data_IF_973685046588
#
_entry.id   IF_973685046588
#
_cell.length_a   1.000
_cell.length_b   1.000
_cell.length_c   1.000
_cell.angle_alpha   90.00
_cell.angle_beta   90.00
_cell.angle_gamma   90.00
#
_symmetry.space_group_name_H-M   'P 1'
#
loop_
_entity.id
_entity.type
_entity.pdbx_description
1 polymer ?
#
# COMPACT_ATOMS: atom_id res chain seq x y z
N UNK A 1 -64.52 -44.66 26.18
CA UNK A 1 -63.83 -43.43 26.68
C UNK A 1 -62.32 -43.22 26.32
N UNK A 2 -62.36 -42.06 25.25
CA UNK A 2 -61.30 -42.41 24.05
C UNK A 2 -60.30 -41.15 25.16
N UNK A 3 -59.27 -41.68 25.70
CA UNK A 3 -57.91 -40.65 25.99
C UNK A 3 -57.86 -39.64 24.72
N UNK A 4 -57.28 -38.44 25.12
CA UNK A 4 -57.07 -37.04 24.47
C UNK A 4 -55.30 -37.50 24.52
N UNK A 5 -54.91 -37.75 22.80
CA UNK A 5 -53.61 -37.68 22.77
C UNK A 5 -52.79 -35.95 22.69
N UNK A 6 -51.76 -35.92 23.56
CA UNK A 6 -51.09 -34.72 23.82
C UNK A 6 -50.39 -34.25 22.55
N UNK A 7 -50.79 -33.37 21.79
CA UNK A 7 -49.86 -32.75 20.97
C UNK A 7 -48.76 -32.32 21.58
N UNK A 8 -47.86 -33.16 21.01
CA UNK A 8 -46.06 -32.45 21.55
C UNK A 8 -45.80 -31.72 20.28
N UNK A 9 -45.61 -30.30 20.77
CA UNK A 9 -45.03 -29.61 19.42
C UNK A 9 -43.52 -28.60 19.94
N UNK A 10 -42.63 -30.31 20.87
CA UNK A 10 -41.57 -29.54 21.77
C UNK A 10 -40.48 -29.86 20.57
N UNK A 11 -40.61 -30.85 19.35
CA UNK A 11 -38.98 -30.87 18.80
C UNK A 11 -38.58 -29.91 17.61
N UNK A 12 -39.68 -29.75 17.22
CA UNK A 12 -39.33 -28.61 15.80
C UNK A 12 -38.07 -27.17 16.59
N UNK A 13 -38.56 -27.05 17.41
CA UNK A 13 -37.59 -25.94 18.19
C UNK A 13 -36.50 -26.22 18.43
N UNK A 14 -35.75 -27.39 18.88
CA UNK A 14 -34.47 -27.89 19.12
C UNK A 14 -33.94 -27.78 17.55
N UNK A 15 -34.07 -28.25 16.65
CA UNK A 15 -33.19 -28.54 15.37
C UNK A 15 -32.89 -27.22 14.44
N UNK A 16 -34.00 -26.10 14.74
CA UNK A 16 -34.00 -24.42 14.62
C UNK A 16 -32.42 -23.84 15.43
N UNK A 17 -32.29 -23.96 16.64
CA UNK A 17 -31.70 -23.66 17.46
C UNK A 17 -29.87 -24.14 16.93
N UNK A 18 -29.99 -25.09 16.62
CA UNK A 18 -28.77 -26.29 16.26
C UNK A 18 -28.26 -26.19 15.05
N UNK A 19 -29.20 -25.57 13.81
CA UNK A 19 -28.66 -25.09 12.57
C UNK A 19 -28.16 -23.72 12.34
N UNK A 20 -29.12 -23.05 13.12
CA UNK A 20 -28.57 -21.15 13.47
C UNK A 20 -27.29 -21.06 14.17
N UNK A 21 -27.65 -21.86 15.18
CA UNK A 21 -25.83 -21.96 15.91
C UNK A 21 -24.17 -22.34 15.31
N UNK A 22 -24.70 -23.50 14.08
CA UNK A 22 -23.67 -23.69 13.01
C UNK A 22 -23.59 -22.89 12.34
N UNK A 23 -24.56 -22.53 11.73
CA UNK A 23 -24.34 -21.21 10.62
C UNK A 23 -23.74 -20.24 10.93
N UNK A 24 -24.18 -19.94 12.49
CA UNK A 24 -23.56 -18.47 13.38
C UNK A 24 -21.79 -18.76 13.43
N UNK A 25 -21.69 -19.74 14.27
CA UNK A 25 -20.37 -19.98 13.68
C UNK A 25 -19.05 -19.93 12.51
N UNK A 26 -20.14 -20.41 11.71
CA UNK A 26 -19.04 -20.74 10.25
C UNK A 26 -19.18 -19.60 10.02
N UNK A 27 -20.25 -19.18 10.05
CA UNK A 27 -20.22 -17.38 9.39
C UNK A 27 -19.29 -16.42 10.09
N UNK A 28 -19.01 -16.74 11.75
CA UNK A 28 -17.90 -16.10 12.74
C UNK A 28 -16.34 -16.41 12.31
N UNK A 29 -16.27 -17.65 11.98
CA UNK A 29 -14.67 -18.21 11.11
C UNK A 29 -14.62 -17.62 10.26
N UNK A 30 -15.74 -17.93 9.72
CA UNK A 30 -15.16 -17.16 7.94
C UNK A 30 -14.58 -15.41 8.22
N UNK A 31 -15.19 -14.79 8.59
CA UNK A 31 -15.23 -13.53 9.35
C UNK A 31 -13.63 -13.06 9.54
N UNK A 32 -13.72 -13.47 10.77
CA UNK A 32 -12.89 -13.76 11.27
C UNK A 32 -10.88 -14.30 10.21
N UNK A 33 -11.43 -15.14 9.79
CA UNK A 33 -10.04 -15.53 8.68
C UNK A 33 -10.02 -14.13 7.97
N UNK A 34 -11.17 -13.89 7.33
CA UNK A 34 -11.37 -12.58 6.01
C UNK A 34 -10.68 -11.82 6.38
N UNK A 35 -11.09 -11.61 7.92
CA UNK A 35 -10.25 -9.99 8.46
C UNK A 35 -8.44 -10.24 8.87
N UNK A 36 -8.52 -11.18 9.16
CA UNK A 36 -7.04 -11.62 9.20
C UNK A 36 -6.05 -11.50 8.29
N UNK A 37 -6.75 -11.93 6.96
CA UNK A 37 -6.14 -12.08 5.83
C UNK A 37 -6.10 -10.44 4.96
N UNK A 38 -7.52 -9.75 5.54
CA UNK A 38 -7.37 -8.38 5.23
C UNK A 38 -6.17 -7.82 5.65
N UNK A 39 -5.36 -7.89 6.82
CA UNK A 39 -4.77 -7.15 7.86
C UNK A 39 -3.60 -7.72 7.17
N UNK A 40 -3.20 -9.00 6.77
CA UNK A 40 -2.42 -9.78 6.46
C UNK A 40 -1.43 -8.92 5.13
N UNK A 41 -2.36 -9.31 4.00
CA UNK A 41 -2.10 -8.73 2.73
C UNK A 41 -1.80 -7.36 2.84
N UNK A 42 -2.87 -6.07 3.59
CA UNK A 42 -2.42 -5.31 4.08
C UNK A 42 -1.22 -4.48 4.00
N UNK A 43 -0.89 -5.30 5.76
CA UNK A 43 0.42 -5.54 5.88
C UNK A 43 2.08 -5.66 4.98
N UNK A 44 1.86 -6.74 4.30
CA UNK A 44 2.81 -6.99 3.18
C UNK A 44 2.51 -6.14 2.09
N UNK A 45 1.82 -5.93 1.71
CA UNK A 45 1.50 -4.25 0.29
C UNK A 45 2.24 -3.33 1.05
N UNK A 46 1.86 -2.72 2.23
CA UNK A 46 2.81 -1.54 3.13
C UNK A 46 4.43 -1.59 3.03
N UNK A 47 4.63 -2.90 3.02
CA UNK A 47 6.06 -3.32 3.41
C UNK A 47 6.71 -3.55 1.82
N UNK A 48 6.12 -4.30 0.90
CA UNK A 48 6.34 -3.60 -0.42
C UNK A 48 6.75 -2.34 -0.83
N UNK A 49 5.87 -1.54 -0.20
CA UNK A 49 6.30 -0.39 -0.79
C UNK A 49 6.82 0.52 0.28
N UNK A 50 7.02 0.35 1.33
CA UNK A 50 8.62 0.63 1.91
C UNK A 50 9.46 0.60 1.18
N UNK A 51 10.24 -1.17 1.15
CA UNK A 51 11.33 -1.15 0.18
C UNK A 51 11.36 -0.64 -0.79
N UNK A 52 10.26 -1.20 -1.66
CA UNK A 52 9.92 -0.34 -3.30
C UNK A 52 10.86 1.50 -3.14
N UNK A 53 9.82 2.08 -2.16
CA UNK A 53 10.98 3.58 -2.46
C UNK A 53 12.19 3.85 -1.68
N UNK A 54 12.59 2.93 -0.77
CA UNK A 54 14.38 2.54 -0.41
C UNK A 54 14.86 2.38 -1.62
N UNK A 55 14.61 1.14 -2.20
CA UNK A 55 15.06 0.65 -3.38
C UNK A 55 15.47 1.56 -4.08
N UNK A 56 14.63 2.40 -4.79
CA UNK A 56 14.20 3.30 -5.73
C UNK A 56 15.34 4.29 -5.25
N UNK A 57 15.41 4.82 -3.62
CA UNK A 57 16.19 5.48 -3.57
C UNK A 57 17.80 5.34 -3.67
N UNK A 58 18.11 4.58 -2.92
CA UNK A 58 18.91 4.05 -2.76
C UNK A 58 20.07 3.72 -4.57
N UNK A 59 19.18 3.07 -5.68
CA UNK A 59 19.54 2.99 -6.86
C UNK A 59 19.86 4.69 -7.53
N UNK A 60 18.76 5.31 -6.60
CA UNK A 60 18.96 7.22 -7.11
C UNK A 60 20.24 7.55 -6.67
N UNK A 61 20.32 7.17 -5.53
CA UNK A 61 21.81 7.48 -4.49
C UNK A 61 23.59 7.04 -5.62
N UNK A 62 22.97 5.45 -5.83
CA UNK A 62 24.37 5.05 -6.47
C UNK A 62 24.55 5.66 -8.41
N UNK A 63 23.10 5.63 -8.58
CA UNK A 63 23.72 6.83 -9.90
C UNK A 63 24.05 8.03 -9.99
N UNK A 64 23.48 8.98 -9.21
CA UNK A 64 24.48 9.65 -9.13
C UNK A 64 25.76 9.81 -8.73
N UNK A 65 26.01 8.64 -7.44
CA UNK A 65 27.77 8.47 -7.36
C UNK A 65 28.07 8.35 -8.27
N UNK A 66 28.06 7.05 -9.64
CA UNK A 66 28.49 6.53 -10.75
C UNK A 66 29.19 7.85 -11.75
N UNK A 67 28.04 8.91 -11.51
CA UNK A 67 28.19 9.88 -12.21
C UNK A 67 28.91 11.22 -12.21
N UNK A 68 29.57 10.58 -10.98
CA UNK A 68 30.41 11.66 -10.53
C UNK A 68 29.73 12.96 -9.93
N UNK A 69 28.55 12.63 -9.83
CA UNK A 69 27.68 14.33 -9.66
C UNK A 69 27.24 14.67 -8.01
N UNK A 70 28.37 13.96 -7.08
CA UNK A 70 28.27 13.88 -5.42
C UNK A 70 29.64 14.20 -5.30
N UNK A 71 30.80 15.18 -5.91
CA UNK A 71 31.85 15.55 -6.07
C UNK A 71 31.51 17.04 -5.04
N UNK A 72 30.84 17.56 -5.45
CA UNK A 72 30.12 18.91 -5.11
C UNK A 72 28.57 19.54 -5.52
N UNK A 73 27.74 20.17 -4.49
CA UNK A 73 26.40 20.69 -4.95
C UNK A 73 26.25 21.33 -6.21
N UNK A 74 27.06 22.20 -6.37
CA UNK A 74 27.57 22.60 -7.69
C UNK A 74 27.04 21.88 -9.19
N UNK A 75 27.50 20.17 -8.95
CA UNK A 75 27.11 19.17 -9.65
C UNK A 75 25.89 19.08 -10.10
N UNK A 76 25.02 18.88 -8.78
CA UNK A 76 23.30 18.56 -8.17
C UNK A 76 22.83 20.02 -9.13
N UNK A 77 22.46 19.57 -10.44
CA UNK A 77 21.92 20.62 -11.34
C UNK A 77 20.75 19.53 -12.31
N UNK A 78 19.60 20.45 -12.41
CA UNK A 78 19.04 19.84 -13.65
C UNK A 78 19.28 18.77 -14.82
N UNK A 79 20.56 19.75 -15.32
CA UNK A 79 21.02 19.26 -16.90
C UNK A 79 21.81 18.24 -16.28
N UNK A 80 22.43 18.58 -15.19
CA UNK A 80 23.43 16.86 -15.18
C UNK A 80 22.55 15.91 -14.33
N UNK A 81 21.53 15.81 -13.88
CA UNK A 81 20.87 14.88 -12.95
C UNK A 81 19.65 14.37 -14.18
N UNK A 82 19.01 15.50 -15.37
CA UNK A 82 18.28 14.75 -16.05
C UNK A 82 18.73 13.05 -16.99
N UNK A 83 19.98 13.66 -17.38
CA UNK A 83 20.45 12.42 -18.80
C UNK A 83 20.45 11.40 -17.83
N UNK A 84 20.81 11.56 -16.83
CA UNK A 84 21.45 10.54 -15.92
C UNK A 84 20.12 9.47 -15.09
N UNK A 85 19.53 10.29 -14.88
CA UNK A 85 17.79 9.41 -14.12
C UNK A 85 17.01 8.57 -15.39
N UNK A 86 16.91 9.35 -16.66
CA UNK A 86 16.25 9.05 -17.73
C UNK A 86 16.71 8.23 -18.67
N UNK A 87 18.31 7.97 -18.82
CA UNK A 87 19.16 6.65 -19.32
C UNK A 87 18.95 5.46 -18.29
N UNK A 88 18.85 5.46 -16.84
CA UNK A 88 19.08 4.81 -15.91
C UNK A 88 17.70 3.89 -16.17
N UNK A 89 17.76 2.65 -16.92
CA UNK A 89 16.81 1.47 -17.01
C UNK A 89 16.47 0.80 -15.62
N UNK A 90 17.60 0.74 -14.65
CA UNK A 90 17.35 0.39 -13.40
C UNK A 90 16.33 1.25 -12.35
N UNK A 91 16.41 2.72 -12.56
CA UNK A 91 15.44 3.76 -12.35
C UNK A 91 14.58 3.59 -12.60
N UNK A 92 14.22 3.38 -14.08
CA UNK A 92 12.72 3.50 -14.92
C UNK A 92 11.64 2.15 -14.25
N UNK A 93 12.29 1.63 -14.13
CA UNK A 93 11.35 -0.07 -13.63
C UNK A 93 11.06 -0.10 -12.34
N UNK A 94 11.91 0.92 -11.66
CA UNK A 94 11.81 0.61 -10.25
C UNK A 94 10.56 1.96 -9.69
N UNK A 95 10.82 3.01 -10.79
CA UNK A 95 9.45 4.74 -10.55
C UNK A 95 8.67 4.18 -11.00
N UNK A 96 8.08 2.95 -11.06
CA UNK A 96 6.55 2.61 -11.62
C UNK A 96 5.41 3.30 -11.52
N UNK A 97 5.41 3.61 -10.21
CA UNK A 97 4.26 4.78 -9.52
C UNK A 97 4.90 5.12 -8.89
N UNK A 98 6.04 5.85 -8.65
CA UNK A 98 6.45 6.86 -7.97
C UNK A 98 6.90 8.23 -8.25
N UNK A 99 7.00 8.99 -7.62
CA UNK A 99 7.91 10.35 -8.01
C UNK A 99 8.85 10.52 -7.26
N UNK A 100 10.13 10.73 -8.14
CA UNK A 100 11.78 10.73 -7.46
C UNK A 100 11.75 12.13 -7.52
N UNK A 101 12.08 12.96 -6.19
CA UNK A 101 12.63 14.41 -6.25
C UNK A 101 14.17 14.91 -5.89
N UNK A 102 14.53 15.38 -6.06
CA UNK A 102 16.26 15.74 -6.13
C UNK A 102 16.13 16.97 -5.19
N UNK A 103 16.77 17.70 -4.53
CA UNK A 103 17.12 18.99 -3.36
C UNK A 103 18.04 19.42 -3.54
N UNK A 104 18.49 20.65 -3.22
CA UNK A 104 19.39 21.07 -3.21
C UNK A 104 19.90 20.81 -1.52
N UNK A 105 21.09 21.14 -0.93
CA UNK A 105 21.39 21.47 0.70
C UNK A 105 20.60 22.01 1.18
N UNK A 106 19.78 23.24 1.03
CA UNK A 106 18.79 23.89 1.38
C UNK A 106 17.32 23.72 1.45
N UNK A 107 17.19 22.67 0.63
CA UNK A 107 15.61 21.66 0.46
C UNK A 107 15.38 22.49 -0.63
N UNK A 108 15.43 22.96 -1.53
CA UNK A 108 14.89 23.41 -2.64
C UNK A 108 15.06 22.77 -3.93
N UNK A 109 14.10 22.50 -4.55
CA UNK A 109 13.70 21.25 -5.69
C UNK A 109 14.49 21.84 -6.97
N UNK A 110 15.31 20.99 -7.18
CA UNK A 110 16.04 20.60 -8.52
C UNK A 110 15.52 20.16 -9.62
N UNK A 111 14.80 19.06 -9.26
CA UNK A 111 14.18 18.58 -10.47
C UNK A 111 13.54 17.31 -10.07
N UNK A 112 12.46 17.25 -10.72
CA UNK A 112 11.05 15.75 -10.28
C UNK A 112 11.04 14.88 -11.91
N UNK A 113 10.94 13.48 -11.35
CA UNK A 113 11.04 12.54 -12.61
C UNK A 113 9.81 11.24 -12.13
N UNK A 114 8.67 10.84 -12.89
CA UNK A 114 7.95 9.72 -12.61
C UNK A 114 8.05 8.57 -13.98
N UNK A 115 7.86 7.46 -13.33
CA UNK A 115 7.70 6.52 -14.82
C UNK A 115 6.77 7.89 -16.37
N UNK A 116 7.38 7.49 -17.40
CA UNK A 116 6.63 8.02 -18.27
C UNK A 116 5.01 8.19 -18.31
N UNK A 117 4.87 6.73 -18.74
CA UNK A 117 3.12 6.35 -18.22
C UNK A 117 2.86 7.31 -16.99
N UNK A 118 3.16 7.34 -15.71
CA UNK A 118 2.35 8.36 -14.80
C UNK A 118 2.97 10.17 -15.20
N UNK A 119 3.85 10.46 -15.95
CA UNK A 119 3.67 12.12 -15.74
C UNK A 119 2.23 13.01 -16.14
N UNK A 120 1.07 12.14 -17.07
CA UNK A 120 -0.18 12.68 -16.74
C UNK A 120 -0.74 12.68 -15.62
N UNK A 121 -0.35 11.92 -14.31
CA UNK A 121 -1.09 11.87 -12.95
C UNK A 121 -0.95 13.27 -12.35
N UNK A 122 -2.31 13.59 -11.58
CA UNK A 122 -2.31 14.75 -10.48
C UNK A 122 -0.61 14.85 -9.35
N UNK A 123 -0.96 13.41 -8.98
CA UNK A 123 0.55 13.31 -8.08
C UNK A 123 1.85 13.29 -8.51
N UNK A 124 1.88 12.96 -9.94
CA UNK A 124 3.62 13.35 -10.20
C UNK A 124 3.98 14.90 -10.56
N UNK A 125 2.85 16.25 -10.31
CA UNK A 125 3.43 17.13 -10.45
C UNK A 125 2.38 18.32 -8.90
N UNK A 126 2.37 17.61 -8.01
CA UNK A 126 2.75 17.89 -6.74
C UNK A 126 3.97 18.59 -6.22
N UNK A 127 4.07 19.28 -5.40
CA UNK A 127 5.09 19.84 -4.55
C UNK A 127 5.07 18.90 -3.29
N UNK A 128 6.24 18.69 -3.01
CA UNK A 128 6.71 17.48 -2.09
C UNK A 128 7.97 18.02 -1.12
N UNK A 129 8.20 19.09 -1.83
CA UNK A 129 9.31 19.83 -0.90
C UNK A 129 8.85 19.95 0.78
N UNK A 130 7.87 20.67 1.48
CA UNK A 130 6.82 20.91 2.71
C UNK A 130 7.30 19.05 3.50
N UNK A 131 7.40 18.09 2.76
CA UNK A 131 7.38 17.28 3.13
C UNK A 131 9.06 16.61 3.51
N UNK A 132 9.76 17.48 3.08
CA UNK A 132 11.15 17.41 2.97
C UNK A 132 11.41 17.14 4.54
N UNK A 133 12.52 16.36 5.07
CA UNK A 133 13.04 16.50 6.83
C UNK A 133 14.73 16.21 6.37
N UNK A 134 15.26 17.76 6.61
CA UNK A 134 16.85 17.31 6.40
C UNK A 134 17.62 17.04 7.29
N UNK A 135 17.85 15.56 7.43
CA UNK A 135 18.65 14.78 8.40
C UNK A 135 19.72 14.27 7.86
N UNK A 136 21.10 13.78 8.29
CA UNK A 136 22.00 13.23 8.42
C UNK A 136 21.35 11.95 7.86
N UNK A 137 20.47 11.33 8.22
CA UNK A 137 20.09 9.96 7.96
C UNK A 137 18.82 9.39 7.15
N UNK A 138 19.01 8.11 6.44
CA UNK A 138 17.84 8.40 5.69
C UNK A 138 16.48 8.05 6.47
N UNK A 139 15.36 8.88 5.86
CA UNK A 139 14.06 8.86 7.15
C UNK A 139 13.27 8.42 6.19
N UNK A 140 12.28 7.29 6.39
CA UNK A 140 10.89 7.42 6.32
C UNK A 140 9.68 8.29 6.85
N UNK A 141 8.61 8.63 5.90
CA UNK A 141 7.67 9.52 6.25
C UNK A 141 6.14 8.97 5.72
N UNK A 142 5.24 9.27 6.23
CA UNK A 142 3.75 8.38 5.74
C UNK A 142 2.80 9.75 6.13
N UNK A 143 3.04 10.76 5.28
CA UNK A 143 2.18 12.06 5.57
C UNK A 143 0.70 11.59 4.93
N UNK A 144 0.02 12.53 4.79
CA UNK A 144 -1.58 12.78 4.10
C UNK A 144 -1.50 13.80 3.56
N UNK A 145 -1.59 13.45 1.91
CA UNK A 145 -1.22 14.70 0.86
C UNK A 145 -2.60 14.79 -0.30
N UNK A 146 -2.85 15.66 0.37
CA UNK A 146 -4.93 15.83 -0.09
C UNK A 146 -5.47 14.39 -0.08
N UNK A 147 -5.80 14.03 1.09
CA UNK A 147 -6.29 13.57 1.63
C UNK A 147 -5.98 12.15 1.72
N UNK A 148 -5.06 11.93 0.59
CA UNK A 148 -4.36 10.33 0.70
C UNK A 148 -3.24 10.21 0.89
N UNK A 149 -3.20 9.09 2.18
CA UNK A 149 -1.81 8.50 2.56
C UNK A 149 -0.74 8.19 1.54
N UNK A 150 0.94 9.11 2.12
CA UNK A 150 2.04 8.51 0.85
C UNK A 150 2.78 7.62 2.28
N UNK A 151 3.69 7.61 0.82
CA UNK A 151 4.87 6.83 1.49
C UNK A 151 5.80 7.50 1.39
N UNK A 152 6.61 8.17 2.08
CA UNK A 152 7.75 9.16 1.51
C UNK A 152 9.06 8.38 2.39
N UNK A 153 10.05 7.81 1.19
CA UNK A 153 11.62 7.93 1.32
C UNK A 153 13.08 8.78 1.59
N UNK A 154 13.23 9.13 2.13
CA UNK A 154 14.58 10.44 2.32
C UNK A 154 15.84 9.68 2.65
N UNK A 155 16.46 10.04 1.05
CA UNK A 155 18.27 9.49 1.81
C UNK A 155 18.97 11.59 1.21
N UNK A 156 20.16 11.32 2.56
CA UNK A 156 20.83 12.47 2.13
C UNK A 156 21.71 12.77 1.11
N UNK A 157 22.23 13.35 0.42
CA UNK A 157 23.92 13.05 -0.39
C UNK A 157 24.81 13.52 -0.13
N UNK A 158 25.69 12.92 0.48
CA UNK A 158 26.73 13.52 0.87
C UNK A 158 28.32 13.46 -0.09
N UNK A 159 28.86 14.30 0.04
CA UNK A 159 29.47 14.93 -0.68
C UNK A 159 31.10 13.58 -0.71
N UNK A 160 31.40 12.98 -2.03
CA UNK A 160 32.46 12.12 -1.94
C UNK A 160 34.23 12.01 -1.77
N UNK A 161 34.05 13.22 -1.82
CA UNK A 161 35.54 13.73 -1.17
C UNK A 161 35.78 13.28 0.63
N UNK A 162 34.78 13.93 0.75
CA UNK A 162 34.82 14.34 2.39
C UNK A 162 34.11 13.34 3.44
N UNK A 163 32.86 12.47 2.51
CA UNK A 163 31.92 11.47 3.39
C UNK A 163 30.90 11.88 4.18
N UNK A 164 30.85 13.30 4.64
CA UNK A 164 30.21 13.62 5.59
C UNK A 164 29.39 15.13 5.09
N UNK A 165 29.72 15.45 4.68
CA UNK A 165 29.20 16.95 3.87
C UNK A 165 27.63 16.80 3.32
N UNK A 166 26.51 17.56 3.74
CA UNK A 166 25.62 16.97 2.67
C UNK A 166 25.24 18.27 2.07
N UNK A 167 25.59 17.67 0.55
CA UNK A 167 25.42 18.21 -0.81
C UNK A 167 24.08 18.27 -0.80
N UNK A 168 23.10 17.69 -0.64
CA UNK A 168 21.30 18.05 -1.57
C UNK A 168 20.58 16.77 -0.44
N UNK A 169 19.68 16.33 -1.17
CA UNK A 169 18.58 15.38 -0.52
C UNK A 169 17.76 14.48 -2.17
N UNK A 170 17.58 13.35 -1.70
CA UNK A 170 16.85 12.69 -2.66
C UNK A 170 15.66 11.91 -1.91
N UNK A 171 14.35 12.58 -2.83
CA UNK A 171 12.86 12.11 -1.56
C UNK A 171 12.30 11.14 -3.19
N UNK A 172 12.02 9.87 -2.14
CA UNK A 172 11.12 9.33 -3.39
C UNK A 172 9.68 8.85 -2.63
N UNK A 173 8.56 9.24 -3.45
CA UNK A 173 7.37 9.44 -2.70
C UNK A 173 6.25 8.08 -3.61
N UNK A 174 5.81 7.29 -2.82
CA UNK A 174 5.15 6.55 -3.59
C UNK A 174 3.69 6.86 -2.99
N UNK A 175 2.57 7.53 -4.01
CA UNK A 175 1.66 7.93 -3.91
C UNK A 175 0.22 6.93 -3.06
N UNK A 176 0.91 5.57 -2.60
CA UNK A 176 -0.03 4.52 -2.21
C UNK A 176 -1.05 4.17 -3.11
N UNK A 177 -1.41 4.40 -4.59
CA UNK A 177 -2.58 4.24 -5.34
C UNK A 177 -2.85 2.69 -5.48
N UNK A 178 -1.59 1.70 -5.44
CA UNK A 178 -2.09 0.50 -6.02
C UNK A 178 -2.30 -0.26 -5.06
N UNK A 179 -2.14 0.46 -3.88
CA UNK A 179 -2.31 -0.32 -2.94
C UNK A 179 -3.54 0.05 -2.16
N UNK A 180 -4.22 1.52 -2.32
CA UNK A 180 -5.64 1.82 -2.32
C UNK A 180 -6.32 0.95 -2.91
N UNK A 181 -6.00 0.93 -4.30
CA UNK A 181 -7.08 0.36 -5.38
C UNK A 181 -6.70 -1.23 -5.01
N UNK A 182 -5.66 -2.27 -4.44
CA UNK A 182 -5.64 -3.32 -4.00
C UNK A 182 -6.43 -3.90 -3.02
N UNK A 183 -6.45 -3.23 -1.69
CA UNK A 183 -7.23 -3.21 -0.70
C UNK A 183 -8.74 -3.43 -0.80
N UNK A 184 -9.35 -2.34 -1.84
CA UNK A 184 -10.80 -1.20 -2.06
C UNK A 184 -11.14 -2.79 -2.48
N UNK A 185 -10.69 -3.49 -3.76
CA UNK A 185 -10.86 -4.67 -4.34
C UNK A 185 -11.26 -6.14 -3.60
N UNK A 186 -9.23 -6.03 -2.53
CA UNK A 186 -10.06 -7.22 -1.93
C UNK A 186 -11.36 -7.36 -0.70
N UNK A 187 -11.57 -5.74 -0.25
CA UNK A 187 -12.17 -5.31 0.67
C UNK A 187 -14.01 -5.86 -0.03
N UNK A 188 -14.03 -5.58 -1.33
CA UNK A 188 -14.90 -5.77 -2.05
C UNK A 188 -14.84 -7.24 -2.39
N UNK A 189 -14.71 -8.20 -2.98
CA UNK A 189 -14.26 -9.25 -2.64
C UNK A 189 -14.49 -10.59 -1.56
N UNK A 190 -14.65 -9.66 -0.56
CA UNK A 190 -14.80 -10.88 0.88
C UNK A 190 -15.99 -10.11 1.20
N UNK A 191 -16.83 -9.14 0.91
CA UNK A 191 -17.93 -9.15 0.84
C UNK A 191 -18.67 -9.49 0.72
N UNK A 192 -18.75 -9.99 -1.09
CA UNK A 192 -19.11 -10.73 -2.35
C UNK A 192 -18.97 -12.24 -2.20
N UNK A 193 -17.49 -12.69 -1.10
CA UNK A 193 -17.69 -13.82 -0.81
C UNK A 193 -18.72 -14.39 0.34
N UNK A 194 -18.40 -13.67 1.19
CA UNK A 194 -19.17 -14.05 2.28
C UNK A 194 -20.55 -13.36 2.30
N UNK A 195 -21.33 -12.74 1.10
CA UNK A 195 -22.65 -12.97 0.71
C UNK A 195 -23.28 -13.95 0.14
N UNK A 196 -22.40 -14.43 -0.53
CA UNK A 196 -22.44 -15.68 -1.04
C UNK A 196 -22.50 -16.82 0.06
N UNK A 197 -21.75 -16.82 0.72
CA UNK A 197 -21.29 -18.32 1.45
C UNK A 197 -22.97 -18.09 2.50
N UNK A 198 -23.21 -16.67 2.76
CA UNK A 198 -24.55 -16.40 3.89
C UNK A 198 -25.47 -17.37 3.19
N UNK A 199 -25.91 -17.04 2.00
CA UNK A 199 -26.81 -17.44 1.24
C UNK A 199 -26.85 -18.73 0.87
N UNK A 200 -26.09 -19.42 0.48
CA UNK A 200 -25.36 -21.12 0.93
C UNK A 200 -26.00 -21.60 2.26
N UNK A 201 -25.67 -20.86 3.02
CA UNK A 201 -25.76 -21.58 4.44
C UNK A 201 -27.42 -21.41 5.18
N UNK A 202 -28.19 -20.21 4.19
CA UNK A 202 -29.43 -19.58 4.30
C UNK A 202 -30.42 -20.62 3.30
N UNK A 203 -30.29 -21.40 2.57
CA UNK A 203 -30.42 -22.19 1.39
C UNK A 203 -30.53 -23.70 2.20
N UNK A 204 -29.02 -23.77 2.66
CA UNK A 204 -29.30 -25.02 3.27
C UNK A 204 -30.48 -25.34 4.49
N UNK A 205 -30.55 -24.36 4.94
CA UNK A 205 -31.58 -24.37 6.26
C UNK A 205 -33.12 -24.39 5.52
N UNK A 206 -33.64 -23.51 4.54
CA UNK A 206 -34.96 -23.48 3.88
C UNK A 206 -34.85 -25.10 3.16
N UNK A 207 -33.93 -26.16 2.73
CA UNK A 207 -33.82 -26.95 1.97
C UNK A 207 -34.45 -27.88 2.92
N UNK A 208 -34.06 -27.90 4.21
CA UNK A 208 -34.16 -29.25 5.43
C UNK A 208 -35.49 -28.80 6.39
N UNK A 209 -35.92 -27.92 5.55
CA UNK A 209 -37.63 -27.32 5.69
C UNK A 209 -38.76 -28.10 5.18
N UNK A 210 -38.52 -28.45 3.49
CA UNK A 210 -39.06 -29.15 2.73
C UNK A 210 -39.58 -30.36 2.39
N UNK A 211 -38.35 -31.07 3.16
CA UNK A 211 -38.09 -32.49 3.44
C UNK A 211 -38.75 -33.33 4.46
N UNK A 212 -39.23 -32.76 5.44
CA UNK A 212 -39.95 -32.95 6.61
C UNK A 212 -41.52 -32.49 6.74
#
# INVERSE_FOLDING_TARGET
MTTPNTFSLKSRSLKFKWTFGASAAIFLTFFLFSFAIYQGIGSMLLDEKNDTVKSAALVSSQVIYSANLTVDSSSLTAASIGPIVRQSIDLSQRLEDQVLAFYDKDGKLISQYTAEQNNVKPYAKYDYSSYLVKQPAPTFSKPKINGQQVVIYQVPIVDSNDNASIIGYIQVINPMTSYNSIMGKLLATMFLLGAVASLLAGCSDIYSRKTS
#
